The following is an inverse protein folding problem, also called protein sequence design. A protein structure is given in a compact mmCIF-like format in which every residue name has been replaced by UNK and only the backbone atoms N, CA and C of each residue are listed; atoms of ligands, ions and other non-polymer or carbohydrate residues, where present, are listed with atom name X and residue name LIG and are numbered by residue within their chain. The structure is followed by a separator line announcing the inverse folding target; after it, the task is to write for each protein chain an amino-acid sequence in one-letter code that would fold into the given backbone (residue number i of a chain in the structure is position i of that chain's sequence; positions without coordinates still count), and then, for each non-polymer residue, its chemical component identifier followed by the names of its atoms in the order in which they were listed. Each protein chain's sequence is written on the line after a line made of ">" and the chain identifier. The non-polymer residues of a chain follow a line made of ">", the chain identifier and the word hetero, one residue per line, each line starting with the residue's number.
data_IF_605660737939
#
_entry.id   IF_605660737939
#
_cell.length_a   1.000
_cell.length_b   1.000
_cell.length_c   1.000
_cell.angle_alpha   90.00
_cell.angle_beta   90.00
_cell.angle_gamma   90.00
#
_symmetry.space_group_name_H-M   'P 1'
#
loop_
_entity.id
_entity.type
_entity.pdbx_description
1 polymer ?
#
# COMPACT_ATOMS: atom_id res chain seq x y z
N UNK A 1 -21.00 33.96 28.25
CA UNK A 1 -21.05 32.49 27.25
C UNK A 1 -19.17 32.67 26.75
N UNK A 2 -18.56 33.44 27.94
CA UNK A 2 -17.40 33.34 27.60
C UNK A 2 -16.48 32.42 28.28
N UNK A 3 -17.06 31.40 29.59
CA UNK A 3 -16.41 30.63 30.56
C UNK A 3 -15.97 29.16 29.75
N UNK A 4 -16.77 28.84 28.97
CA UNK A 4 -16.70 27.47 28.29
C UNK A 4 -15.60 27.07 27.68
N UNK A 5 -15.41 28.34 26.90
CA UNK A 5 -14.02 28.25 26.46
C UNK A 5 -12.92 27.97 26.28
N UNK A 6 -12.64 28.54 27.94
CA UNK A 6 -11.72 27.90 28.71
C UNK A 6 -11.09 26.78 29.28
N UNK A 7 -12.28 26.21 29.53
CA UNK A 7 -12.35 24.49 29.66
C UNK A 7 -11.31 23.52 28.74
N UNK A 8 -11.81 23.66 27.27
CA UNK A 8 -11.59 22.93 26.56
C UNK A 8 -10.18 23.39 26.16
N UNK A 9 -10.21 24.32 25.99
CA UNK A 9 -8.53 24.75 26.16
C UNK A 9 -7.59 24.79 26.97
N UNK A 10 -7.84 24.49 28.28
CA UNK A 10 -6.95 24.28 29.07
C UNK A 10 -6.87 22.40 29.26
N UNK A 11 -7.86 22.15 28.80
CA UNK A 11 -7.86 20.72 28.55
C UNK A 11 -7.05 19.94 27.45
N UNK A 12 -6.90 21.06 26.25
CA UNK A 12 -6.35 20.63 25.01
C UNK A 12 -4.68 20.65 25.59
N UNK A 13 -4.32 21.92 26.70
CA UNK A 13 -3.45 22.30 26.48
C UNK A 13 -2.62 21.25 27.62
N UNK A 14 -3.47 20.46 28.69
CA UNK A 14 -3.65 19.56 29.66
C UNK A 14 -2.53 18.46 28.99
N UNK A 15 -3.35 17.95 27.97
CA UNK A 15 -2.86 16.89 27.05
C UNK A 15 -1.93 17.03 26.08
N UNK A 16 -1.63 18.19 25.54
CA UNK A 16 -0.33 18.48 25.01
C UNK A 16 0.46 19.07 26.23
N UNK A 17 0.67 19.46 26.83
CA UNK A 17 1.22 19.40 28.33
C UNK A 17 1.77 17.65 28.60
N UNK A 18 1.30 17.31 28.63
CA UNK A 18 1.25 15.84 29.29
C UNK A 18 1.86 15.06 28.43
N UNK A 19 1.81 15.01 26.74
CA UNK A 19 2.48 14.41 25.88
C UNK A 19 4.11 15.14 25.43
N UNK A 20 4.45 16.39 26.27
CA UNK A 20 5.65 16.09 26.49
C UNK A 20 6.41 16.48 27.61
N UNK A 21 5.99 15.20 28.52
CA UNK A 21 6.81 15.31 29.69
C UNK A 21 7.02 14.00 29.70
N UNK A 22 6.66 12.75 29.02
CA UNK A 22 7.18 11.51 29.26
C UNK A 22 7.79 10.91 27.86
N UNK A 23 9.21 10.53 28.27
CA UNK A 23 9.95 9.89 26.73
C UNK A 23 9.19 8.66 26.83
N UNK A 24 9.21 8.72 25.77
CA UNK A 24 8.60 7.10 24.90
C UNK A 24 9.27 6.18 25.07
N UNK A 25 8.96 5.33 26.61
CA UNK A 25 9.74 4.37 27.14
C UNK A 25 9.32 3.14 25.95
N UNK A 26 10.71 2.26 25.64
CA UNK A 26 11.14 1.13 24.37
C UNK A 26 9.80 0.29 25.03
N UNK A 27 9.67 -0.15 25.72
CA UNK A 27 8.27 -0.38 26.41
C UNK A 27 6.81 -0.17 25.76
N UNK A 28 6.31 1.40 25.83
CA UNK A 28 5.21 1.80 25.70
C UNK A 28 5.15 1.48 23.93
N UNK A 29 6.29 1.32 22.98
CA UNK A 29 6.49 1.34 21.51
C UNK A 29 6.43 -0.62 21.63
N UNK A 30 5.83 -1.28 22.26
CA UNK A 30 5.79 -2.59 22.09
C UNK A 30 4.40 -2.60 22.47
N UNK A 31 4.29 -2.88 23.88
CA UNK A 31 2.76 -2.98 24.75
C UNK A 31 2.08 -2.34 24.28
N UNK A 32 1.58 -0.66 23.47
CA UNK A 32 0.83 -0.02 22.77
C UNK A 32 -0.25 -0.83 21.59
N UNK A 33 1.05 -1.45 20.49
CA UNK A 33 0.64 -2.16 19.35
C UNK A 33 -0.06 -3.47 19.83
N UNK A 34 0.94 -3.99 21.16
CA UNK A 34 0.22 -5.56 20.91
C UNK A 34 -0.88 -5.47 22.30
N UNK A 35 -1.27 -4.25 22.55
CA UNK A 35 -2.63 -3.87 23.73
C UNK A 35 -3.72 -3.60 22.24
N UNK A 36 -3.14 -3.09 21.34
CA UNK A 36 -4.70 -2.59 20.03
C UNK A 36 -4.37 -4.20 19.62
N UNK A 37 -3.55 -4.84 19.20
CA UNK A 37 -4.14 -6.36 18.41
C UNK A 37 -4.77 -7.36 19.50
N UNK A 38 -4.74 -7.05 20.73
CA UNK A 38 -5.56 -7.67 21.65
C UNK A 38 -6.61 -7.25 21.48
N UNK A 39 -6.79 -6.12 21.74
CA UNK A 39 -8.30 -5.71 21.98
C UNK A 39 -8.97 -5.77 20.48
N UNK A 40 -8.07 -5.87 19.15
CA UNK A 40 -9.11 -6.39 17.73
C UNK A 40 -9.44 -7.95 18.27
N UNK A 41 -8.55 -8.16 18.25
CA UNK A 41 -8.55 -9.99 18.77
C UNK A 41 -9.97 -10.35 19.81
N UNK A 42 -9.87 -9.49 20.84
CA UNK A 42 -10.91 -9.53 21.71
C UNK A 42 -12.54 -8.90 21.12
N UNK A 43 -12.62 -8.08 20.35
CA UNK A 43 -13.61 -7.17 20.40
C UNK A 43 -13.89 -8.52 19.15
N UNK A 44 -12.79 -8.92 18.13
CA UNK A 44 -13.72 -10.04 17.55
C UNK A 44 -14.51 -11.36 18.24
N UNK A 45 -13.38 -11.60 19.01
CA UNK A 45 -13.92 -12.95 19.86
C UNK A 45 -15.41 -12.49 20.74
N UNK A 46 -15.87 -11.28 20.94
CA UNK A 46 -17.11 -10.89 21.59
C UNK A 46 -18.17 -10.60 21.00
N UNK A 47 -18.29 -10.33 19.37
CA UNK A 47 -18.53 -10.74 18.80
C UNK A 47 -19.41 -11.49 17.75
N UNK A 48 -17.98 -12.62 17.57
CA UNK A 48 -18.63 -13.94 17.23
C UNK A 48 -19.23 -15.11 18.33
N UNK A 49 -18.99 -14.77 19.44
CA UNK A 49 -19.74 -15.12 20.64
C UNK A 49 -20.87 -15.10 21.09
N UNK A 50 -20.80 -13.96 20.81
CA UNK A 50 -22.40 -12.97 21.79
C UNK A 50 -23.51 -12.36 20.57
N UNK A 51 -22.99 -12.09 19.28
CA UNK A 51 -23.72 -11.16 18.44
C UNK A 51 -24.02 -12.09 17.49
N UNK A 52 -23.53 -12.91 17.02
CA UNK A 52 -23.96 -13.48 15.89
C UNK A 52 -22.82 -15.03 15.42
N UNK A 53 -23.93 -16.34 15.40
CA UNK A 53 -23.70 -17.70 14.96
C UNK A 53 -22.68 -17.98 13.68
N UNK A 54 -23.19 -17.08 12.75
CA UNK A 54 -22.53 -17.52 11.69
C UNK A 54 -20.88 -16.76 11.72
N UNK A 55 -20.58 -15.94 12.96
CA UNK A 55 -19.37 -15.25 12.20
C UNK A 55 -18.01 -16.92 13.43
N UNK A 56 -17.02 -17.59 12.88
CA UNK A 56 -16.19 -18.07 13.45
C UNK A 56 -15.50 -17.15 14.65
N UNK A 57 -15.24 -17.66 15.77
CA UNK A 57 -14.26 -17.00 16.15
C UNK A 57 -12.88 -16.92 16.17
N UNK A 58 -11.47 -16.68 16.99
CA UNK A 58 -10.34 -16.10 16.25
C UNK A 58 -9.44 -17.83 16.77
N UNK A 59 -10.07 -18.77 17.26
CA UNK A 59 -9.93 -20.20 17.44
C UNK A 59 -9.95 -20.93 16.64
N UNK A 60 -11.61 -21.28 15.75
CA UNK A 60 -11.81 -21.82 15.48
C UNK A 60 -11.36 -21.51 13.96
N UNK A 61 -11.48 -19.73 13.09
CA UNK A 61 -10.68 -20.19 12.17
C UNK A 61 -9.06 -20.43 12.46
N UNK A 62 -8.20 -20.56 13.45
CA UNK A 62 -7.51 -21.16 13.00
C UNK A 62 -7.15 -22.87 12.92
N UNK A 63 -8.47 -23.22 14.11
CA UNK A 63 -8.19 -24.71 13.60
C UNK A 63 -8.41 -25.38 12.88
N UNK A 64 -9.89 -25.07 12.63
CA UNK A 64 -10.39 -25.31 11.38
C UNK A 64 -9.73 -25.44 9.52
N UNK A 65 -8.42 -24.51 9.81
CA UNK A 65 -7.86 -24.21 8.92
C UNK A 65 -6.17 -24.37 8.92
N UNK A 66 -5.95 -25.17 10.18
CA UNK A 66 -4.39 -26.02 10.48
C UNK A 66 -4.12 -26.93 9.56
N UNK A 67 -4.73 -27.51 8.14
CA UNK A 67 -4.30 -28.51 7.15
C UNK A 67 -3.22 -27.01 6.16
N UNK A 68 -4.20 -25.81 5.87
CA UNK A 68 -3.53 -25.07 5.14
C UNK A 68 -2.89 -24.14 5.63
N UNK A 69 -2.75 -23.87 7.01
CA UNK A 69 -1.51 -23.54 7.35
C UNK A 69 -0.25 -24.12 7.61
N UNK A 70 -0.21 -25.60 7.91
CA UNK A 70 0.95 -26.44 7.90
C UNK A 70 1.20 -26.91 6.65
N UNK A 71 0.43 -27.39 5.66
CA UNK A 71 0.99 -27.88 4.49
C UNK A 71 0.64 -26.52 3.35
N UNK A 72 0.97 -25.31 3.24
CA UNK A 72 0.88 -24.05 2.57
C UNK A 72 1.12 -23.81 0.58
N UNK A 73 1.96 -25.16 0.83
CA UNK A 73 1.97 -25.48 -0.39
C UNK A 73 1.54 -26.52 -0.96
N UNK A 74 0.78 -27.26 -0.74
CA UNK A 74 0.23 -28.54 -1.33
C UNK A 74 -0.34 -28.54 -2.47
N UNK A 75 -0.64 -29.57 -3.41
CA UNK A 75 -1.10 -29.30 -4.80
C UNK A 75 -1.85 -30.79 -4.69
N UNK A 76 -3.33 -30.80 -4.58
CA UNK A 76 -4.20 -31.65 -4.71
C UNK A 76 -4.89 -32.32 -5.79
N UNK A 77 -4.73 -31.54 -6.78
CA UNK A 77 -5.35 -31.64 -8.13
C UNK A 77 -5.29 -30.84 -8.77
N UNK A 78 -5.90 -30.39 -10.30
CA UNK A 78 -6.32 -28.91 -10.99
C UNK A 78 -7.04 -27.83 -10.00
N UNK A 79 -6.65 -27.13 -9.71
CA UNK A 79 -7.26 -26.13 -9.05
C UNK A 79 -7.88 -26.11 -7.81
N UNK A 80 -7.12 -27.08 -7.02
CA UNK A 80 -6.52 -27.73 -5.21
C UNK A 80 -5.29 -27.41 -5.18
N UNK A 81 -5.16 -25.72 -4.72
CA UNK A 81 -3.95 -25.50 -4.26
C UNK A 81 -4.00 -24.67 -3.29
N UNK A 82 -2.54 -25.51 -2.26
CA UNK A 82 -2.57 -24.88 -0.83
C UNK A 82 -2.49 -22.98 -1.00
N UNK A 83 -2.78 -22.12 -0.04
CA UNK A 83 -2.41 -21.00 0.15
C UNK A 83 -1.38 -20.38 -0.12
N UNK A 84 -0.08 -21.14 0.26
CA UNK A 84 1.12 -20.49 -0.57
C UNK A 84 0.71 -20.43 -2.06
N UNK A 85 0.60 -21.28 -2.87
CA UNK A 85 0.67 -21.10 -4.22
C UNK A 85 -0.31 -20.33 -4.79
N UNK A 86 -1.47 -19.81 -4.34
CA UNK A 86 -2.72 -18.88 -4.31
C UNK A 86 -1.59 -17.87 -3.93
N UNK A 87 -1.48 -17.30 -3.06
CA UNK A 87 -0.34 -16.14 -2.81
C UNK A 87 0.55 -15.90 -3.47
N UNK A 88 2.03 -16.60 -3.91
CA UNK A 88 2.66 -16.68 -4.92
C UNK A 88 2.25 -15.86 -6.22
N UNK A 89 0.84 -16.57 -6.92
CA UNK A 89 0.40 -16.07 -8.22
C UNK A 89 0.05 -14.52 -7.76
N UNK A 90 -0.61 -14.23 -6.88
CA UNK A 90 -1.41 -12.79 -6.32
C UNK A 90 0.21 -11.97 -6.38
N UNK A 91 0.79 -12.37 -5.38
CA UNK A 91 1.86 -11.65 -5.32
C UNK A 91 2.89 -11.18 -6.97
N UNK A 92 2.86 -12.46 -7.69
CA UNK A 92 3.83 -12.10 -8.80
C UNK A 92 3.03 -11.36 -9.91
N UNK A 93 0.92 -11.37 -10.18
CA UNK A 93 0.59 -10.09 -10.79
C UNK A 93 0.87 -8.88 -10.27
N UNK A 94 1.07 -9.10 -9.19
CA UNK A 94 1.21 -7.40 -8.16
C UNK A 94 2.81 -6.72 -8.51
N UNK A 95 3.48 -7.84 -8.63
CA UNK A 95 5.04 -7.32 -8.54
C UNK A 95 4.77 -6.68 -10.15
N UNK A 96 4.48 -7.31 -11.04
CA UNK A 96 4.66 -7.19 -12.73
C UNK A 96 3.97 -5.95 -13.01
N UNK A 97 2.70 -5.67 -12.40
CA UNK A 97 1.86 -4.29 -12.86
C UNK A 97 2.18 -2.94 -11.85
N UNK A 98 3.00 -3.29 -10.93
CA UNK A 98 3.43 -2.58 -10.19
C UNK A 98 4.95 -2.01 -10.64
N UNK A 99 5.84 -2.79 -10.95
CA UNK A 99 7.08 -2.62 -11.41
C UNK A 99 6.98 -1.80 -13.44
N UNK A 100 5.74 -2.44 -13.81
CA UNK A 100 6.07 -2.06 -14.81
C UNK A 100 5.42 -0.48 -14.95
N UNK A 101 4.12 -0.17 -13.97
CA UNK A 101 3.77 1.30 -13.39
C UNK A 101 4.75 2.32 -12.87
N UNK A 102 5.73 1.63 -11.90
CA UNK A 102 6.35 2.40 -11.89
C UNK A 102 7.64 2.94 -12.58
N UNK A 103 8.02 2.25 -13.73
CA UNK A 103 8.64 2.20 -14.84
C UNK A 103 8.54 3.35 -15.87
N UNK A 104 6.41 3.63 -15.67
CA UNK A 104 6.07 5.10 -16.86
C UNK A 104 6.03 5.62 -15.63
N UNK A 105 5.57 5.70 -14.36
CA UNK A 105 5.27 6.57 -13.88
C UNK A 105 6.12 7.76 -13.49
N UNK A 106 7.66 7.13 -12.89
CA UNK A 106 8.65 7.53 -12.48
C UNK A 106 9.09 9.02 -13.33
N UNK A 107 9.18 8.34 -14.89
CA UNK A 107 9.59 9.38 -15.98
C UNK A 107 8.60 10.49 -15.92
N UNK A 108 7.47 10.33 -16.30
CA UNK A 108 6.48 10.91 -16.60
C UNK A 108 6.58 11.87 -14.98
N UNK A 109 6.34 11.47 -14.19
CA UNK A 109 6.74 12.53 -12.70
C UNK A 109 7.82 13.71 -12.58
N UNK A 110 8.79 13.20 -12.96
CA UNK A 110 10.15 13.96 -13.28
C UNK A 110 9.64 15.03 -14.21
N UNK A 111 8.92 14.21 -15.56
CA UNK A 111 8.88 15.88 -16.36
C UNK A 111 8.10 16.40 -16.14
N UNK A 112 6.72 16.23 -15.43
CA UNK A 112 5.76 17.02 -14.47
C UNK A 112 6.36 17.91 -13.58
N UNK A 113 7.53 17.54 -13.02
CA UNK A 113 8.12 18.30 -11.96
C UNK A 113 8.89 19.10 -12.39
N UNK A 114 10.01 18.80 -13.60
CA UNK A 114 10.75 19.93 -14.01
C UNK A 114 9.95 21.10 -15.14
N UNK A 115 8.89 20.48 -15.39
CA UNK A 115 8.57 21.54 -16.46
C UNK A 115 6.92 21.89 -16.40
N UNK A 116 6.70 23.20 -16.08
CA UNK A 116 5.58 23.84 -15.95
C UNK A 116 4.41 23.39 -17.22
N UNK A 117 5.18 23.53 -18.25
CA UNK A 117 4.31 23.29 -19.64
C UNK A 117 3.87 21.83 -19.44
N UNK A 118 4.72 20.71 -19.32
CA UNK A 118 4.48 19.62 -18.82
C UNK A 118 3.13 19.28 -17.89
N UNK A 119 3.34 19.80 -16.66
CA UNK A 119 2.71 20.04 -15.46
C UNK A 119 1.01 20.48 -15.79
N UNK A 120 1.13 21.66 -16.69
CA UNK A 120 -0.26 22.34 -17.27
C UNK A 120 -0.78 21.34 -18.62
N UNK A 121 0.27 20.71 -18.78
CA UNK A 121 -0.43 19.37 -19.92
C UNK A 121 -1.45 18.59 -19.82
N UNK A 122 -0.45 17.75 -18.41
CA UNK A 122 -0.45 16.48 -17.81
C UNK A 122 -1.59 16.36 -16.98
N UNK A 123 -1.51 17.36 -15.99
CA UNK A 123 -2.31 17.47 -14.73
C UNK A 123 -4.02 17.33 -14.82
N UNK A 124 -4.53 18.16 -15.90
CA UNK A 124 -5.74 18.02 -15.87
C UNK A 124 -6.09 16.34 -16.63
N UNK A 125 -5.33 15.51 -17.31
CA UNK A 125 -5.66 13.96 -17.58
C UNK A 125 -5.01 13.61 -16.34
N UNK A 126 -4.82 13.73 -15.39
CA UNK A 126 -4.45 12.72 -14.04
C UNK A 126 -5.64 13.32 -13.34
N UNK A 127 -6.23 14.19 -13.04
CA UNK A 127 -7.04 14.85 -11.84
C UNK A 127 -8.31 14.18 -12.78
N UNK A 128 -8.73 13.75 -13.90
CA UNK A 128 -9.73 12.98 -14.64
C UNK A 128 -9.67 11.08 -14.32
N UNK A 129 -8.22 11.03 -14.70
CA UNK A 129 -8.18 9.38 -14.66
C UNK A 129 -7.59 8.88 -13.16
N UNK A 130 -7.39 10.05 -12.14
CA UNK A 130 -6.71 9.55 -11.14
C UNK A 130 -8.52 9.25 -9.95
N UNK A 131 -9.39 9.60 -9.88
CA UNK A 131 -10.75 9.08 -8.95
C UNK A 131 -11.35 7.87 -9.75
N UNK A 132 -11.09 7.37 -11.10
CA UNK A 132 -11.55 6.29 -11.54
C UNK A 132 -11.33 5.18 -10.99
N UNK A 133 -12.93 4.37 -10.26
CA UNK A 133 -12.23 2.96 -9.13
C UNK A 133 -11.19 1.85 -10.72
N UNK A 134 -10.10 1.58 -9.57
CA UNK A 134 -9.75 0.31 -10.64
C UNK A 134 -10.30 -0.47 -11.12
N UNK A 135 -10.99 -0.94 -10.26
CA UNK A 135 -12.58 -1.82 -11.09
C UNK A 135 -12.94 -1.68 -11.88
N UNK A 136 -12.80 -0.45 -12.78
CA UNK A 136 -13.96 0.18 -13.86
C UNK A 136 -12.69 -0.22 -14.57
N UNK A 137 -11.25 -0.23 -14.96
CA UNK A 137 -10.55 -0.91 -16.13
C UNK A 137 -10.60 -2.09 -16.21
N UNK A 138 -11.16 -3.13 -15.40
CA UNK A 138 -11.56 -4.23 -15.84
C UNK A 138 -12.02 -4.72 -16.64
N UNK A 139 -13.34 -4.67 -17.23
CA UNK A 139 -13.79 -5.08 -18.13
C UNK A 139 -13.15 -4.67 -19.52
N UNK A 140 -12.41 -3.41 -19.48
CA UNK A 140 -12.04 -2.89 -20.98
C UNK A 140 -10.49 -3.56 -21.11
N UNK A 141 -9.88 -3.95 -19.83
CA UNK A 141 -8.74 -5.10 -20.05
C UNK A 141 -8.94 -5.98 -20.48
N UNK A 142 -10.37 -6.91 -19.63
CA UNK A 142 -10.82 -7.80 -20.24
C UNK A 142 -11.38 -8.31 -21.99
N UNK A 143 -11.68 -7.28 -22.52
CA UNK A 143 -11.90 -7.25 -23.55
C UNK A 143 -10.61 -6.51 -25.06
N UNK A 144 -9.21 -6.23 -24.33
CA UNK A 144 -8.32 -6.05 -24.90
C UNK A 144 -7.49 -7.10 -24.85
N UNK A 145 -7.48 -8.00 -23.47
CA UNK A 145 -6.83 -9.16 -23.04
C UNK A 145 -7.03 -10.65 -23.64
N UNK A 146 -8.19 -10.22 -23.41
CA UNK A 146 -9.54 -11.74 -23.35
C UNK A 146 -8.54 -12.78 -22.45
N UNK A 147 -7.95 -12.32 -21.44
CA UNK A 147 -7.45 -13.38 -20.56
C UNK A 147 -7.01 -12.55 -19.10
N UNK A 148 -7.43 -13.69 -17.97
CA UNK A 148 -7.26 -12.68 -16.78
C UNK A 148 -5.95 -12.42 -15.98
N UNK A 149 -4.67 -12.89 -16.67
CA UNK A 149 -3.87 -12.73 -15.80
C UNK A 149 -2.96 -11.51 -16.35
N UNK A 150 -3.27 -10.90 -18.00
CA UNK A 150 -2.91 -10.16 -18.12
C UNK A 150 -4.00 -8.82 -17.74
N UNK A 151 -4.61 -9.12 -17.74
CA UNK A 151 -5.71 -8.00 -17.43
C UNK A 151 -5.64 -7.82 -15.88
N UNK A 152 -5.24 -8.64 -14.75
CA UNK A 152 -5.53 -7.71 -13.90
C UNK A 152 -3.45 -7.07 -13.80
N UNK A 153 -3.06 -7.49 -14.48
CA UNK A 153 -1.79 -6.83 -14.22
C UNK A 153 -2.08 -5.43 -15.24
N UNK A 154 -2.76 -5.18 -16.28
CA UNK A 154 -3.27 -3.85 -16.86
C UNK A 154 -3.98 -3.09 -15.65
N UNK A 155 -4.76 -3.99 -14.79
CA UNK A 155 -5.39 -3.17 -14.07
C UNK A 155 -4.61 -2.68 -12.65
N UNK A 156 -3.42 -3.38 -12.38
CA UNK A 156 -2.51 -2.90 -11.81
C UNK A 156 -2.06 -1.59 -11.73
N UNK A 157 -1.18 -1.34 -13.44
CA UNK A 157 -0.23 -0.93 -13.82
C UNK A 157 -0.70 0.32 -14.01
N UNK A 158 -1.88 0.56 -14.08
CA UNK A 158 -3.00 1.88 -14.32
C UNK A 158 -3.16 2.52 -13.04
N UNK A 159 -3.55 1.42 -11.87
CA UNK A 159 -3.97 2.33 -10.58
C UNK A 159 -2.37 2.80 -10.06
N UNK A 160 -1.33 1.77 -10.16
CA UNK A 160 0.41 2.15 -9.72
C UNK A 160 0.64 3.56 -10.39
N UNK A 161 -0.08 4.12 -11.45
CA UNK A 161 0.41 5.37 -11.84
C UNK A 161 0.49 6.12 -11.71
N UNK A 162 -1.08 6.34 -10.82
CA UNK A 162 -1.30 8.13 -10.20
C UNK A 162 -0.59 8.21 -8.96
N UNK A 163 -0.15 7.58 -8.24
CA UNK A 163 0.60 7.95 -6.93
C UNK A 163 1.87 8.23 -7.39
N UNK A 164 2.28 7.09 -7.75
CA UNK A 164 4.13 7.37 -7.93
C UNK A 164 4.25 8.55 -8.96
N UNK A 165 3.36 8.83 -10.05
CA UNK A 165 3.45 10.32 -11.03
C UNK A 165 3.37 11.57 -9.93
N UNK A 166 2.28 11.61 -9.11
CA UNK A 166 1.78 12.59 -8.27
C UNK A 166 3.46 12.90 -7.39
N UNK A 167 3.46 11.96 -6.67
CA UNK A 167 5.18 12.09 -5.78
C UNK A 167 5.60 12.17 -6.43
N UNK A 168 6.16 11.66 -7.55
CA UNK A 168 7.25 11.86 -7.93
C UNK A 168 7.70 13.33 -8.41
N UNK A 169 6.38 13.79 -9.16
CA UNK A 169 6.47 15.00 -9.64
C UNK A 169 6.48 16.11 -8.67
N UNK A 170 5.72 15.92 -7.02
CA UNK A 170 5.57 16.88 -6.18
C UNK A 170 6.94 16.68 -5.65
N UNK A 171 8.09 15.68 -5.64
CA UNK A 171 9.49 15.45 -4.88
C UNK A 171 10.38 16.24 -5.84
N UNK A 172 10.38 16.54 -6.94
CA UNK A 172 11.12 17.25 -8.10
C UNK A 172 10.72 18.60 -8.00
N UNK A 173 9.45 18.86 -7.84
CA UNK A 173 9.40 20.32 -8.06
C UNK A 173 9.64 20.79 -6.43
N UNK A 174 9.48 20.08 -5.57
CA UNK A 174 10.26 20.62 -3.66
C UNK A 174 11.66 20.87 -3.66
N UNK A 175 12.18 20.75 -5.24
CA UNK A 175 13.93 20.60 -4.39
C UNK A 175 13.86 22.29 -4.63
N UNK A 176 15.07 22.43 -3.30
CA UNK A 176 15.23 24.07 -3.22
C UNK A 176 15.74 24.80 -4.59
N UNK A 177 15.41 25.86 -4.66
CA UNK A 177 16.11 26.89 -5.84
C UNK A 177 17.24 26.74 -5.97
N UNK A 178 18.07 27.29 -4.43
CA UNK A 178 19.24 27.37 -3.89
C UNK A 178 20.21 26.33 -4.52
N UNK A 179 19.95 25.00 -4.39
CA UNK A 179 20.83 24.26 -4.94
C UNK A 179 20.43 23.96 -6.64
N UNK A 180 19.58 24.47 -7.04
CA UNK A 180 19.43 24.96 -8.54
C UNK A 180 20.47 25.93 -9.13
N UNK A 181 20.07 26.86 -8.40
CA UNK A 181 20.61 28.19 -8.43
C UNK A 181 22.35 28.47 -7.89
N UNK A 182 23.27 27.19 -7.11
CA UNK A 182 23.74 27.08 -7.22
C UNK A 182 25.05 26.16 -8.61
N UNK A 183 24.18 25.12 -8.72
CA UNK A 183 24.46 24.43 -9.60
C UNK A 183 24.46 25.06 -10.95
N UNK A 184 23.78 26.18 -11.42
CA UNK A 184 23.78 27.00 -12.02
C UNK A 184 24.78 27.85 -12.48
N UNK A 185 25.68 28.07 -11.46
CA UNK A 185 26.83 29.13 -11.20
C UNK A 185 27.67 28.44 -11.87
N UNK A 186 27.67 26.99 -10.84
CA UNK A 186 29.01 25.99 -11.30
C UNK A 186 28.80 25.73 -12.61
N UNK A 187 28.17 26.35 -13.52
CA UNK A 187 27.88 25.41 -15.18
C UNK A 187 27.57 24.30 -15.10
N UNK A 188 26.94 23.77 -14.33
CA UNK A 188 27.04 22.10 -14.47
C UNK A 188 25.71 21.77 -15.62
N UNK A 189 26.46 20.39 -16.05
CA UNK A 189 25.36 20.48 -17.49
C UNK A 189 23.94 19.78 -16.59
N UNK A 190 23.09 19.91 -17.50
CA UNK A 190 21.30 19.14 -17.26
C UNK A 190 21.47 17.73 -16.95
N UNK A 191 22.11 16.93 -17.62
CA UNK A 191 22.17 15.74 -17.20
C UNK A 191 22.86 15.44 -15.25
N UNK A 192 23.94 16.16 -15.10
CA UNK A 192 24.42 15.80 -13.53
C UNK A 192 23.82 16.76 -12.65
N UNK A 193 22.78 17.75 -13.06
CA UNK A 193 22.09 18.86 -11.73
C UNK A 193 21.05 17.31 -11.75
N UNK A 194 20.05 16.65 -12.95
CA UNK A 194 19.34 15.49 -12.58
C UNK A 194 19.67 14.48 -11.46
N UNK A 195 21.12 14.08 -12.43
CA UNK A 195 21.21 12.82 -11.22
C UNK A 195 21.88 13.01 -9.93
N UNK A 196 22.85 14.23 -9.53
CA UNK A 196 23.55 14.69 -8.71
C UNK A 196 22.68 15.32 -7.71
N UNK A 197 21.61 16.20 -8.25
CA UNK A 197 20.43 17.37 -6.52
C UNK A 197 19.47 16.77 -6.99
N UNK A 198 18.52 16.74 -8.63
CA UNK A 198 17.06 16.37 -8.39
C UNK A 198 16.91 14.81 -7.90
N UNK A 199 17.38 13.98 -8.64
CA UNK A 199 17.16 12.52 -8.34
C UNK A 199 17.45 12.24 -6.95
N UNK A 200 18.39 12.50 -5.98
CA UNK A 200 18.76 12.07 -4.47
C UNK A 200 17.52 12.85 -3.66
N UNK A 201 17.30 13.88 -4.14
CA UNK A 201 16.30 15.13 -3.51
C UNK A 201 14.92 14.61 -3.45
N UNK A 202 14.51 13.73 -4.41
CA UNK A 202 13.43 13.25 -4.54
C UNK A 202 12.68 11.89 -3.98
N UNK A 203 14.43 11.08 -4.39
CA UNK A 203 14.04 9.90 -3.55
C UNK A 203 13.09 9.56 -2.77
N UNK A 204 12.94 10.67 -1.20
CA UNK A 204 11.78 10.06 -0.67
C UNK A 204 10.55 10.01 -0.64
N UNK A 205 10.34 11.43 -1.66
CA UNK A 205 8.76 11.11 -2.11
C UNK A 205 8.63 10.08 -3.07
N UNK A 206 9.25 9.77 -4.40
CA UNK A 206 9.04 9.07 -5.14
C UNK A 206 8.87 7.37 -4.09
N UNK A 207 9.48 7.00 -3.52
CA UNK A 207 9.41 5.87 -2.16
C UNK A 207 7.93 6.47 -1.89
N UNK A 208 7.62 7.51 -1.03
CA UNK A 208 6.59 7.19 -0.67
C UNK A 208 5.18 7.30 -1.92
N UNK A 209 5.29 7.65 -3.28
CA UNK A 209 4.74 7.50 -4.22
C UNK A 209 4.63 5.93 -4.58
N UNK A 210 5.60 5.14 -4.56
CA UNK A 210 5.47 3.65 -4.20
C UNK A 210 5.26 3.16 -3.45
N UNK A 211 5.43 3.20 -2.32
CA UNK A 211 4.34 2.62 -1.06
C UNK A 211 3.07 2.62 -1.12
N UNK A 212 2.92 4.00 -1.36
CA UNK A 212 1.14 4.27 -1.60
C UNK A 212 0.94 3.58 -2.82
N UNK A 213 1.46 3.36 -3.93
CA UNK A 213 1.22 2.71 -5.00
C UNK A 213 0.83 1.41 -4.89
N UNK A 214 1.67 0.43 -4.51
CA UNK A 214 1.48 -0.85 -4.15
C UNK A 214 1.51 -1.22 -2.78
N UNK A 215 0.91 -0.72 -1.74
CA UNK A 215 -0.48 -0.60 -0.86
C UNK A 215 -1.86 -0.78 -1.91
N UNK A 216 -2.09 0.01 -3.16
CA UNK A 216 -3.34 0.41 -3.88
C UNK A 216 -3.19 -0.91 -4.77
N UNK A 217 -2.15 -1.36 -5.12
CA UNK A 217 -1.99 -2.48 -6.06
C UNK A 217 -2.24 -3.79 -5.32
N UNK A 218 -2.22 -3.76 -4.20
CA UNK A 218 -2.15 -5.34 -3.48
C UNK A 218 -3.13 -5.39 -2.79
N UNK A 219 -3.83 -4.13 -2.84
CA UNK A 219 -5.88 -4.13 -2.42
C UNK A 219 -6.49 -4.20 -3.73
N UNK A 220 -6.20 -4.07 -4.76
CA UNK A 220 -7.00 -4.22 -5.88
C UNK A 220 -7.18 -5.66 -6.64
N UNK A 221 -5.59 -6.25 -6.49
CA UNK A 221 -5.46 -7.33 -7.24
C UNK A 221 -6.27 -8.63 -6.16
N UNK A 222 -6.89 -8.50 -5.17
CA UNK A 222 -7.42 -9.18 -4.14
C UNK A 222 -9.28 -8.87 -4.87
N UNK A 223 -9.80 -7.43 -5.16
CA UNK A 223 -10.71 -7.32 -5.67
C UNK A 223 -10.68 -8.13 -7.34
N UNK A 224 -9.64 -8.02 -8.30
CA UNK A 224 -9.78 -8.35 -9.53
C UNK A 224 -9.56 -9.66 -9.48
N UNK A 225 -9.23 -10.32 -8.65
CA UNK A 225 -9.12 -11.88 -8.64
C UNK A 225 -10.85 -12.75 -8.27
N UNK A 226 -11.29 -11.93 -7.53
CA UNK A 226 -12.71 -12.14 -6.68
C UNK A 226 -13.57 -12.19 -8.17
N UNK A 227 -13.65 -11.10 -8.85
CA UNK A 227 -14.59 -11.44 -9.62
C UNK A 227 -14.03 -11.88 -11.16
N UNK A 228 -12.82 -12.25 -11.57
CA UNK A 228 -12.01 -13.09 -12.59
C UNK A 228 -12.10 -14.45 -12.62
N UNK A 229 -12.01 -14.47 -11.11
CA UNK A 229 -11.71 -16.12 -11.12
C UNK A 229 -10.25 -16.54 -11.05
N UNK A 230 -9.92 -18.42 -10.93
CA UNK A 230 -8.94 -18.51 -11.15
C UNK A 230 -7.94 -18.47 -10.11
N UNK A 231 -6.90 -18.86 -10.45
CA UNK A 231 -5.56 -18.75 -9.24
C UNK A 231 -5.22 -17.61 -8.68
N UNK A 232 -5.69 -17.24 -7.12
CA UNK A 232 -4.90 -15.82 -6.45
C UNK A 232 -5.80 -16.30 -5.06
N UNK A 233 -5.28 -15.73 -4.25
CA UNK A 233 -5.74 -15.39 -3.22
C UNK A 233 -7.35 -14.84 -2.77
N UNK A 234 -7.65 -13.65 -3.84
CA UNK A 234 -8.62 -13.77 -3.76
C UNK A 234 -9.87 -14.04 -4.26
N UNK A 235 -9.98 -15.08 -5.22
CA UNK A 235 -10.56 -15.48 -5.57
C UNK A 235 -10.43 -17.07 -4.90
N UNK A 236 -9.80 -17.37 -3.96
CA UNK A 236 -9.79 -18.45 -2.51
C UNK A 236 -10.85 -17.63 -1.88
N UNK A 237 -10.81 -16.44 -1.69
CA UNK A 237 -11.93 -16.02 -0.82
C UNK A 237 -12.92 -16.10 -1.12
N UNK A 238 -13.18 -15.90 -2.29
CA UNK A 238 -14.50 -15.83 -3.19
C UNK A 238 -15.40 -16.98 -2.90
N UNK A 239 -14.34 -17.91 -3.67
CA UNK A 239 -14.43 -19.47 -3.54
C UNK A 239 -15.24 -20.22 -1.98
N UNK A 240 -14.65 -19.45 -1.10
CA UNK A 240 -14.66 -20.03 0.50
C UNK A 240 -16.02 -19.58 1.33
N UNK A 241 -15.76 -18.26 0.78
CA UNK A 241 -17.41 -17.34 1.17
C UNK A 241 -18.53 -18.03 0.17
N UNK A 242 -18.65 -18.13 -1.28
CA UNK A 242 -19.86 -19.17 -1.96
C UNK A 242 -20.18 -20.48 -0.95
N UNK A 243 -19.14 -21.23 -0.73
CA UNK A 243 -19.08 -22.51 0.29
C UNK A 243 -19.30 -22.06 1.60
N UNK A 244 -20.04 -21.00 1.80
CA UNK A 244 -20.31 -20.34 3.39
C UNK A 244 -19.26 -20.90 4.11
N UNK A 245 -17.67 -21.29 4.19
CA UNK A 245 -16.75 -21.64 4.76
C UNK A 245 -16.32 -20.50 5.30
N UNK A 246 -16.51 -19.41 6.43
CA UNK A 246 -16.29 -18.31 6.93
C UNK A 246 -14.98 -17.71 7.31
N UNK A 247 -14.78 -19.31 8.34
CA UNK A 247 -13.44 -19.97 8.64
C UNK A 247 -11.95 -19.93 8.18
N UNK A 248 -11.98 -19.86 6.92
CA UNK A 248 -11.00 -19.70 5.78
C UNK A 248 -11.04 -18.67 5.36
N UNK A 249 -12.40 -18.15 5.14
CA UNK A 249 -12.18 -16.37 4.49
C UNK A 249 -11.73 -15.64 5.36
N UNK A 250 -11.96 -15.33 7.31
CA UNK A 250 -10.95 -15.13 7.86
C UNK A 250 -9.77 -15.41 7.94
N UNK A 251 -9.13 -16.35 8.06
CA UNK A 251 -7.75 -16.60 7.57
C UNK A 251 -6.73 -15.94 6.15
N UNK A 252 -8.04 -16.27 5.05
CA UNK A 252 -7.73 -15.45 3.91
C UNK A 252 -7.12 -13.70 4.34
N UNK A 253 -8.17 -13.40 4.92
CA UNK A 253 -8.15 -11.91 5.33
C UNK A 253 -6.86 -11.85 6.09
N UNK A 254 -6.75 -12.10 7.30
CA UNK A 254 -5.40 -12.51 8.08
C UNK A 254 -4.11 -12.66 6.86
N UNK A 255 -4.27 -13.59 6.23
CA UNK A 255 -2.87 -13.60 5.31
C UNK A 255 -2.65 -12.29 4.42
N UNK A 256 -3.57 -12.07 3.59
CA UNK A 256 -3.82 -11.02 3.07
C UNK A 256 -3.48 -9.77 3.59
N UNK A 257 -3.75 -9.35 4.63
CA UNK A 257 -3.31 -8.29 5.95
C UNK A 257 -1.83 -8.43 6.22
N UNK A 258 -1.45 -9.49 6.56
CA UNK A 258 -0.12 -9.76 6.83
C UNK A 258 0.63 -9.73 5.76
N UNK A 259 0.30 -10.04 4.35
CA UNK A 259 0.98 -9.99 3.30
C UNK A 259 1.72 -8.78 3.06
N UNK A 260 0.23 -7.41 3.14
CA UNK A 260 0.44 -6.11 2.89
C UNK A 260 1.40 -5.30 3.63
N UNK A 261 1.44 -6.01 4.97
CA UNK A 261 2.44 -5.31 6.03
C UNK A 261 3.73 -5.51 5.30
N UNK A 262 3.99 -6.54 5.19
CA UNK A 262 5.30 -7.79 4.81
C UNK A 262 5.82 -6.33 3.65
N UNK A 263 4.92 -6.37 2.56
CA UNK A 263 4.98 -5.39 1.30
C UNK A 263 5.31 -4.05 1.71
N UNK A 264 4.53 -3.40 2.43
CA UNK A 264 4.82 -2.11 3.06
C UNK A 264 6.57 -2.18 3.50
N UNK A 265 6.76 -2.89 4.37
CA UNK A 265 7.79 -2.93 5.44
C UNK A 265 8.94 -2.88 4.53
N UNK A 266 9.36 -3.54 3.07
CA UNK A 266 10.24 -4.56 2.17
C UNK A 266 10.20 -2.72 1.90
N UNK A 267 9.08 -2.43 0.95
CA UNK A 267 9.53 -0.97 0.53
C UNK A 267 10.02 0.07 1.46
N UNK A 268 9.39 -0.19 2.52
CA UNK A 268 10.40 0.79 3.71
C UNK A 268 11.81 0.64 4.09
N UNK A 269 12.25 -0.15 3.74
CA UNK A 269 13.45 -0.88 4.22
C UNK A 269 14.35 -0.68 2.97
N UNK A 270 13.77 -0.68 1.93
CA UNK A 270 15.04 -0.49 0.65
C UNK A 270 14.51 0.92 0.43
N UNK A 271 13.49 1.37 0.73
CA UNK A 271 13.35 3.01 1.16
C UNK A 271 15.13 4.12 2.11
N UNK A 272 15.08 3.39 3.25
CA UNK A 272 15.69 3.16 4.14
C UNK A 272 17.67 3.16 3.61
N UNK A 273 17.30 1.89 2.35
CA UNK A 273 19.33 2.04 2.29
C UNK A 273 19.51 2.86 0.94
N UNK A 274 18.56 3.33 0.30
CA UNK A 274 18.74 4.14 -1.07
C UNK A 274 18.57 5.73 -0.24
N UNK A 275 17.59 6.26 0.21
CA UNK A 275 18.51 7.19 0.79
C UNK A 275 18.88 7.24 2.16
N UNK A 276 20.17 7.97 2.07
CA UNK A 276 21.23 8.51 2.93
C UNK A 276 20.38 9.27 3.71
N UNK A 277 19.53 8.96 4.69
CA UNK A 277 19.27 10.58 5.61
C UNK A 277 20.77 10.66 6.17
N UNK A 278 20.80 11.72 6.20
CA UNK A 278 22.19 11.98 7.26
C UNK A 278 21.01 12.05 8.79
N UNK A 279 21.57 11.08 9.41
CA UNK A 279 21.31 11.29 11.52
C UNK A 279 21.25 12.68 11.38
N UNK A 280 19.91 12.91 11.32
CA UNK A 280 19.95 14.66 12.41
C UNK A 280 19.81 14.12 13.73
N UNK A 281 21.06 14.79 14.27
CA UNK A 281 21.10 14.58 15.80
C UNK A 281 20.27 15.72 16.42
N UNK A 282 19.36 14.23 17.12
CA UNK A 282 18.24 14.88 17.87
C UNK A 282 19.23 14.94 19.11
#
# INVERSE_FOLDING_TARGET
>A
MIFHLNLAALAVAGIAAWRRTKPILIRDVVLLPLAGFLGVILLWWFVATFLTDLMPTPAQALVENLDNILHPFYRRGPGNLGLGWLLLASLRRVLIGFALGAIVAIPIGFLIGMSKKAMLALNPIIQIFKPVSPLAWLPISLAIFNLADPSAIFVIFITSLWPTIINTALGVSSVSKDYIDVARVLEMPQWRRITKIIWPASLPYIFTGLRISLGIAWLVIVAVEMLTGGVGIGFFVWDEWSRLNLSSVFLAVLIIGLTGLVLDYAVGKIETLVTHRPKTLT
#
